data_IF_351266311520
#
_entry.id   IF_351266311520
#
_cell.length_a   1.000
_cell.length_b   1.000
_cell.length_c   1.000
_cell.angle_alpha   90.00
_cell.angle_beta   90.00
_cell.angle_gamma   90.00
#
_symmetry.space_group_name_H-M   'P 1'
#
loop_
_entity.id
_entity.type
_entity.pdbx_description
1 polymer ?
#
# COMPACT_ATOMS: atom_id res chain seq x y z
N UNK A 1 -14.23 -33.14 18.77
CA UNK A 1 -14.32 -33.02 17.58
C UNK A 1 -13.82 -31.61 17.32
N UNK A 2 -12.44 -31.33 16.97
CA UNK A 2 -11.63 -30.41 17.14
C UNK A 2 -12.04 -29.69 15.73
N UNK A 3 -13.03 -28.63 16.23
CA UNK A 3 -13.66 -27.39 15.23
C UNK A 3 -11.66 -27.00 14.64
N UNK A 4 -11.08 -27.33 13.77
CA UNK A 4 -9.92 -26.35 13.04
C UNK A 4 -10.05 -24.62 13.25
N UNK A 5 -9.50 -24.73 14.27
CA UNK A 5 -9.21 -22.99 14.41
C UNK A 5 -8.77 -22.35 12.72
N UNK A 6 -9.79 -21.63 12.04
CA UNK A 6 -9.42 -21.10 11.05
C UNK A 6 -8.15 -19.95 11.31
N UNK A 7 -7.37 -19.76 11.13
CA UNK A 7 -6.35 -18.55 11.28
C UNK A 7 -6.00 -18.44 9.59
N UNK A 8 -6.29 -16.80 9.41
CA UNK A 8 -5.80 -16.30 7.91
C UNK A 8 -4.38 -16.66 7.67
N UNK A 9 -3.97 -17.18 6.46
CA UNK A 9 -2.86 -18.01 5.66
C UNK A 9 -2.41 -17.03 5.28
N UNK A 10 -2.41 -15.61 5.83
CA UNK A 10 -2.46 -14.30 4.60
C UNK A 10 -1.61 -13.27 5.79
N UNK A 11 -0.71 -12.12 5.54
CA UNK A 11 -0.40 -10.91 5.99
C UNK A 11 -1.75 -10.41 6.58
N UNK A 12 -1.75 -10.42 8.27
CA UNK A 12 -2.37 -8.74 8.83
C UNK A 12 -2.23 -8.51 9.64
N UNK A 13 -3.05 -7.39 10.08
CA UNK A 13 -3.26 -6.25 11.32
C UNK A 13 -4.44 -6.56 12.15
N UNK A 14 -3.76 -5.97 13.13
CA UNK A 14 -4.78 -6.03 14.38
C UNK A 14 -6.02 -4.99 13.52
N UNK A 15 -6.77 -4.98 13.58
CA UNK A 15 -8.02 -3.85 13.64
C UNK A 15 -8.85 -2.92 14.84
N UNK A 16 -8.65 -4.16 15.89
CA UNK A 16 -9.30 -3.79 17.30
C UNK A 16 -8.79 -5.10 18.13
N UNK A 17 -8.64 -4.43 19.17
CA UNK A 17 -8.33 -5.70 20.45
C UNK A 17 -8.84 -5.36 21.83
N UNK A 18 -9.89 -6.23 22.49
CA UNK A 18 -10.59 -6.01 23.87
C UNK A 18 -10.19 -7.12 24.71
N UNK A 19 -9.47 -6.71 26.44
CA UNK A 19 -9.25 -7.60 26.88
C UNK A 19 -9.86 -7.64 28.28
N UNK A 20 -10.83 -9.01 28.16
CA UNK A 20 -11.53 -8.62 29.87
C UNK A 20 -10.99 -10.02 30.56
N UNK A 21 -10.46 -9.43 31.60
CA UNK A 21 -9.50 -10.39 32.41
C UNK A 21 -8.62 -11.06 32.10
N UNK A 22 -9.06 -12.73 31.39
CA UNK A 22 -7.57 -13.09 30.83
C UNK A 22 -8.44 -13.75 29.27
N UNK A 23 -9.67 -13.46 29.08
CA UNK A 23 -9.76 -13.08 27.48
C UNK A 23 -9.35 -11.81 26.59
N UNK A 24 -8.87 -12.32 25.75
CA UNK A 24 -8.37 -11.23 24.26
C UNK A 24 -9.33 -12.04 23.32
N UNK A 25 -9.71 -10.08 23.06
CA UNK A 25 -10.78 -10.75 21.37
C UNK A 25 -10.21 -9.93 20.85
N UNK A 26 -9.41 -10.52 19.50
CA UNK A 26 -8.71 -9.82 18.63
C UNK A 26 -9.56 -9.63 17.23
N UNK A 27 -9.35 -8.74 16.82
CA UNK A 27 -9.81 -8.58 15.09
C UNK A 27 -8.96 -7.87 14.10
N UNK A 28 -8.72 -9.61 13.06
CA UNK A 28 -7.41 -9.17 12.52
C UNK A 28 -7.96 -9.22 11.17
N UNK A 29 -7.55 -8.08 10.36
CA UNK A 29 -7.64 -7.86 9.48
C UNK A 29 -6.56 -8.10 7.79
N UNK A 30 -6.94 -8.70 6.72
CA UNK A 30 -6.27 -9.09 5.85
C UNK A 30 -6.20 -8.27 4.77
N UNK A 31 -4.80 -7.98 4.32
CA UNK A 31 -5.14 -6.80 3.15
C UNK A 31 -5.81 -6.75 2.17
N UNK A 32 -6.47 -5.31 2.40
CA UNK A 32 -8.00 -5.93 1.55
C UNK A 32 -7.59 -5.72 -0.52
N UNK A 33 -7.82 -6.73 -0.62
CA UNK A 33 -7.78 -6.87 -1.91
C UNK A 33 -9.60 -6.92 -2.75
N UNK A 34 -9.59 -5.81 -3.51
CA UNK A 34 -11.09 -5.75 -3.97
C UNK A 34 -12.30 -6.90 -4.18
N UNK A 35 -11.58 -8.22 -4.17
CA UNK A 35 -12.09 -9.78 -4.33
C UNK A 35 -11.77 -10.16 -3.47
N UNK A 36 -11.18 -9.86 -2.49
CA UNK A 36 -11.11 -10.72 -1.04
C UNK A 36 -12.50 -11.58 -0.15
N UNK A 37 -13.10 -12.32 -0.12
CA UNK A 37 -14.65 -12.86 0.17
C UNK A 37 -15.01 -12.65 1.82
N UNK A 38 -13.86 -12.74 2.48
CA UNK A 38 -13.52 -12.76 3.81
C UNK A 38 -12.26 -11.37 4.62
N UNK A 39 -12.64 -10.59 4.66
CA UNK A 39 -11.38 -10.13 5.12
C UNK A 39 -11.26 -9.50 6.41
N UNK A 40 -11.67 -9.90 7.60
CA UNK A 40 -11.74 -9.97 8.63
C UNK A 40 -11.84 -10.98 9.95
N UNK A 41 -11.14 -11.54 10.79
CA UNK A 41 -11.19 -12.78 11.61
C UNK A 41 -10.91 -12.43 12.79
N UNK A 42 -11.94 -12.85 13.93
CA UNK A 42 -12.30 -12.47 14.86
C UNK A 42 -12.05 -13.82 15.78
N UNK A 43 -10.30 -13.25 16.13
CA UNK A 43 -9.80 -14.24 17.56
C UNK A 43 -10.45 -14.39 18.80
N UNK A 44 -11.08 -15.00 19.58
CA UNK A 44 -10.89 -14.96 20.93
C UNK A 44 -10.02 -15.98 21.11
N UNK A 45 -9.19 -15.62 22.10
CA UNK A 45 -8.52 -16.43 23.47
C UNK A 45 -9.02 -16.35 25.06
N UNK A 46 -9.05 -17.34 25.26
CA UNK A 46 -9.77 -17.43 26.99
C UNK A 46 -8.69 -18.09 27.72
N UNK A 47 -8.69 -17.52 28.89
CA UNK A 47 -7.70 -18.19 29.79
C UNK A 47 -6.17 -17.85 29.37
N UNK A 48 -5.82 -16.77 28.98
CA UNK A 48 -4.48 -16.34 28.56
C UNK A 48 -3.44 -16.03 29.54
N UNK A 49 -2.45 -16.45 29.49
CA UNK A 49 -1.24 -16.40 31.05
C UNK A 49 -0.98 -15.31 30.52
N UNK A 50 -0.10 -14.41 29.35
CA UNK A 50 -0.09 -13.33 28.77
C UNK A 50 -1.01 -12.53 28.69
N UNK A 51 -1.86 -12.44 29.07
CA UNK A 51 -2.97 -11.18 28.70
C UNK A 51 -2.77 -9.71 28.77
N UNK A 52 -1.68 -9.54 29.51
CA UNK A 52 -1.99 -7.99 29.55
C UNK A 52 -0.04 -7.66 29.02
N UNK A 53 0.59 -8.61 28.52
CA UNK A 53 2.12 -8.10 27.87
C UNK A 53 1.21 -8.43 26.11
N UNK A 54 0.23 -9.55 25.84
CA UNK A 54 0.09 -9.44 24.61
C UNK A 54 -1.13 -8.47 23.99
N UNK A 55 -1.82 -8.12 25.44
CA UNK A 55 -2.86 -6.92 25.02
C UNK A 55 -2.01 -5.56 24.47
N UNK A 56 -0.81 -5.37 25.27
CA UNK A 56 0.21 -4.08 24.93
C UNK A 56 0.73 -4.39 23.88
N UNK A 57 1.32 -5.93 23.56
CA UNK A 57 1.91 -5.74 22.00
C UNK A 57 0.60 -5.77 20.49
N UNK A 58 -0.02 -6.27 20.76
CA UNK A 58 -1.22 -5.93 20.01
C UNK A 58 -2.23 -4.94 19.44
N UNK A 59 -2.33 -3.68 20.82
CA UNK A 59 -2.82 -2.85 20.63
C UNK A 59 -1.55 -1.92 20.01
N UNK A 60 -0.12 -1.90 19.98
CA UNK A 60 1.21 -1.35 19.61
C UNK A 60 0.86 -1.25 18.38
N UNK A 61 0.91 -2.89 17.83
CA UNK A 61 0.74 -3.19 16.40
C UNK A 61 -0.56 -2.60 15.88
N UNK A 62 -1.67 -2.17 16.46
CA UNK A 62 -2.75 -1.91 16.28
C UNK A 62 -2.51 -0.42 15.69
N UNK A 63 -1.95 0.54 16.53
CA UNK A 63 -2.07 1.75 16.13
C UNK A 63 -1.05 1.99 15.59
N UNK A 64 0.38 1.47 15.56
CA UNK A 64 1.22 1.64 14.37
C UNK A 64 0.82 0.85 13.08
N UNK A 65 -0.20 0.38 12.77
CA UNK A 65 -0.21 -0.38 12.07
C UNK A 65 0.60 -1.20 11.34
N UNK A 66 1.27 -2.18 12.02
CA UNK A 66 2.18 -2.95 11.64
C UNK A 66 1.68 -4.42 11.04
N UNK A 67 2.15 -4.89 10.31
CA UNK A 67 1.84 -6.53 9.62
C UNK A 67 2.40 -7.48 10.60
N UNK A 68 1.42 -8.44 10.56
CA UNK A 68 1.69 -9.68 11.31
C UNK A 68 1.51 -10.75 10.62
N UNK A 69 2.41 -11.62 11.02
CA UNK A 69 2.63 -13.13 10.63
C UNK A 69 1.53 -13.74 11.59
N UNK A 70 0.76 -14.29 11.12
CA UNK A 70 0.67 -15.18 12.18
C UNK A 70 0.72 -16.48 12.35
N UNK A 71 1.06 -17.32 13.01
CA UNK A 71 1.62 -18.91 12.87
C UNK A 71 1.03 -19.96 13.59
N UNK A 72 0.52 -20.98 14.01
CA UNK A 72 -0.18 -21.93 15.06
C UNK A 72 0.80 -22.74 15.36
N UNK A 73 1.38 -22.64 16.42
CA UNK A 73 1.74 -24.19 17.28
C UNK A 73 1.10 -24.99 18.60
N UNK A 74 0.63 -25.90 18.50
CA UNK A 74 -0.02 -26.62 19.65
C UNK A 74 -1.24 -25.45 19.73
N UNK A 75 -1.24 -25.48 21.30
CA UNK A 75 -2.18 -24.44 22.23
C UNK A 75 -1.07 -23.11 22.24
N UNK A 76 -1.00 -23.10 21.49
CA UNK A 76 -0.10 -21.33 20.77
C UNK A 76 -0.54 -20.47 19.36
N UNK A 77 -0.80 -19.66 19.21
CA UNK A 77 -0.49 -18.13 18.24
C UNK A 77 0.33 -17.88 18.23
N UNK A 78 1.72 -17.63 17.47
CA UNK A 78 2.54 -16.46 17.50
C UNK A 78 2.17 -15.79 16.34
N UNK A 79 2.17 -14.43 17.10
CA UNK A 79 2.57 -13.02 15.86
C UNK A 79 4.10 -12.62 16.01
N UNK A 80 4.21 -12.43 14.75
CA UNK A 80 5.62 -11.94 14.30
C UNK A 80 5.69 -10.30 13.48
N UNK A 81 6.35 -10.02 13.62
CA UNK A 81 6.36 -8.59 12.77
C UNK A 81 7.31 -8.34 11.80
N UNK A 82 6.94 -7.59 10.56
CA UNK A 82 8.09 -7.50 9.71
C UNK A 82 10.23 -7.27 10.78
N UNK A 83 10.08 -6.58 11.21
CA UNK A 83 11.18 -6.54 12.02
C UNK A 83 11.50 -7.49 12.86
N UNK A 84 10.69 -8.38 13.02
CA UNK A 84 11.11 -10.15 13.63
C UNK A 84 11.11 -10.16 15.28
N UNK A 85 9.88 -8.80 15.68
CA UNK A 85 9.31 -8.99 17.26
C UNK A 85 8.45 -9.99 17.26
N UNK A 86 8.07 -10.96 17.94
CA UNK A 86 7.55 -12.03 18.34
C UNK A 86 6.53 -12.00 19.66
N UNK A 87 5.35 -12.00 19.61
CA UNK A 87 4.46 -12.58 20.47
C UNK A 87 3.73 -13.80 20.66
N UNK A 88 4.15 -14.99 21.66
CA UNK A 88 3.85 -16.49 21.21
C UNK A 88 2.47 -15.90 22.40
N UNK A 89 1.22 -16.31 21.87
CA UNK A 89 0.12 -16.31 22.57
C UNK A 89 -0.28 -17.28 23.39
N UNK A 90 -0.63 -17.60 24.46
CA UNK A 90 -0.63 -18.75 25.13
C UNK A 90 -2.14 -18.73 26.13
N UNK A 91 -2.88 -19.46 25.66
CA UNK A 91 -4.40 -19.67 26.28
C UNK A 91 -4.57 -21.33 26.53
N UNK A 92 -5.77 -21.25 27.31
CA UNK A 92 -6.67 -22.70 27.37
C UNK A 92 -7.51 -22.97 26.12
N UNK A 93 -7.78 -22.45 25.56
CA UNK A 93 -8.97 -21.88 24.34
C UNK A 93 -9.01 -20.86 23.34
N UNK A 94 -8.75 -21.60 21.85
CA UNK A 94 -8.54 -20.33 21.03
C UNK A 94 -10.40 -20.78 20.32
N UNK A 95 -10.94 -19.59 19.36
CA UNK A 95 -11.86 -19.80 18.66
C UNK A 95 -11.55 -19.10 17.86
N UNK A 96 -11.88 -18.88 16.49
CA UNK A 96 -11.69 -18.24 15.34
C UNK A 96 -12.65 -17.87 14.41
N UNK A 97 -13.54 -16.67 14.29
CA UNK A 97 -14.81 -16.82 13.17
C UNK A 97 -14.51 -15.76 12.25
N UNK A 98 -14.84 -16.23 10.84
CA UNK A 98 -14.49 -15.25 9.80
C UNK A 98 -15.98 -14.16 10.03
N UNK A 99 -15.79 -13.07 9.28
CA UNK A 99 -16.86 -11.80 10.07
C UNK A 99 -16.78 -10.97 9.19
N UNK A 100 -18.16 -10.27 8.75
CA UNK A 100 -17.42 -8.98 7.98
C UNK A 100 -16.72 -7.51 8.84
N UNK A 101 -16.64 -6.59 8.23
CA UNK A 101 -15.89 -5.49 8.55
C UNK A 101 -17.25 -4.88 9.42
N UNK A 102 -16.83 -3.98 10.57
CA UNK A 102 -17.87 -3.59 11.49
C UNK A 102 -18.09 -1.73 10.72
N UNK A 103 -18.61 -0.66 11.12
CA UNK A 103 -18.35 0.23 10.44
C UNK A 103 -16.99 1.16 10.45
N UNK A 104 -16.82 0.68 11.92
CA UNK A 104 -15.07 1.55 12.07
C UNK A 104 -14.31 1.38 10.92
N UNK A 105 -13.74 -0.43 10.71
CA UNK A 105 -13.29 -0.81 9.86
C UNK A 105 -13.42 -0.48 8.77
N UNK A 106 -14.72 -0.19 8.18
CA UNK A 106 -14.79 -0.04 6.84
C UNK A 106 -14.72 1.51 6.42
N UNK A 107 -14.56 2.52 7.60
CA UNK A 107 -14.47 3.66 7.28
C UNK A 107 -13.01 3.92 7.38
N UNK A 108 -12.23 3.57 7.91
CA UNK A 108 -10.35 3.25 8.43
C UNK A 108 -10.31 2.87 6.65
N UNK A 109 -10.53 1.90 5.98
CA UNK A 109 -10.28 1.17 4.98
C UNK A 109 -10.49 2.18 3.68
N UNK A 110 -11.99 2.79 3.66
CA UNK A 110 -12.28 3.74 2.45
C UNK A 110 -11.32 4.82 2.69
N UNK A 111 -11.69 5.47 3.86
CA UNK A 111 -10.52 6.91 4.41
C UNK A 111 -9.01 5.98 3.85
N UNK A 112 -8.22 5.24 4.09
CA UNK A 112 -6.66 4.67 3.52
C UNK A 112 -6.99 4.97 1.60
N UNK A 113 -8.03 3.64 1.38
CA UNK A 113 -8.24 3.70 -0.10
C UNK A 113 -8.32 5.06 -0.96
N UNK A 114 -8.93 6.16 -0.41
CA UNK A 114 -9.18 7.42 -0.84
C UNK A 114 -8.12 8.18 -0.87
N UNK A 115 -7.34 7.84 0.02
CA UNK A 115 -5.87 8.52 0.87
C UNK A 115 -4.96 8.10 -0.54
N UNK A 116 -4.92 7.51 -1.20
CA UNK A 116 -4.03 6.41 -2.26
C UNK A 116 -5.04 6.86 -3.35
N UNK A 117 -5.70 7.19 -3.42
CA UNK A 117 -6.41 7.60 -4.96
C UNK A 117 -5.98 8.76 -5.07
N UNK A 118 -6.40 9.63 -3.98
CA UNK A 118 -5.98 11.43 -4.15
C UNK A 118 -4.77 11.22 -4.23
N UNK A 119 -3.54 10.63 -3.75
CA UNK A 119 -1.91 10.78 -3.68
C UNK A 119 -1.31 10.52 -5.09
N UNK A 120 -2.40 9.45 -5.54
CA UNK A 120 -2.22 9.10 -7.06
C UNK A 120 -2.48 9.70 -8.17
N UNK A 121 -3.67 10.61 -8.34
CA UNK A 121 -4.39 11.37 -8.98
C UNK A 121 -3.52 12.66 -9.12
N UNK A 122 -3.15 13.01 -7.77
CA UNK A 122 -1.91 14.22 -7.94
C UNK A 122 -0.51 14.12 -8.33
N UNK A 123 -0.04 12.56 -7.91
CA UNK A 123 1.23 12.30 -9.09
C UNK A 123 1.46 12.12 -10.33
N UNK A 124 0.03 11.79 -10.77
CA UNK A 124 -0.62 11.64 -12.27
C UNK A 124 -0.38 13.07 -13.16
N UNK A 125 -1.26 13.83 -12.30
CA UNK A 125 -1.25 15.33 -12.63
C UNK A 125 -0.10 16.20 -12.69
N UNK A 126 0.83 15.97 -11.70
CA UNK A 126 2.13 16.92 -11.46
C UNK A 126 2.81 16.16 -12.56
N UNK A 127 3.18 15.01 -13.06
CA UNK A 127 3.36 13.93 -14.20
C UNK A 127 3.12 14.68 -15.64
N UNK A 128 2.02 14.71 -15.38
CA UNK A 128 1.20 14.96 -16.67
C UNK A 128 1.48 16.64 -17.19
N UNK A 129 1.75 17.93 -16.31
CA UNK A 129 1.93 18.71 -16.05
C UNK A 129 3.44 18.92 -16.30
N UNK A 130 4.32 18.30 -16.29
CA UNK A 130 5.64 18.13 -16.18
C UNK A 130 6.21 17.65 -17.86
N UNK A 131 5.27 16.80 -18.41
CA UNK A 131 5.25 16.32 -20.10
C UNK A 131 5.07 18.24 -20.30
N UNK A 132 3.89 18.70 -20.08
CA UNK A 132 3.42 19.72 -21.03
C UNK A 132 4.58 20.61 -20.81
N UNK A 133 4.99 21.11 -19.85
CA UNK A 133 6.22 21.97 -19.71
C UNK A 133 7.60 21.64 -20.55
N UNK A 134 7.64 20.32 -20.97
CA UNK A 134 8.80 19.80 -21.61
C UNK A 134 8.41 20.36 -23.50
N UNK A 135 7.20 19.90 -23.21
CA UNK A 135 6.84 19.63 -24.76
C UNK A 135 6.60 21.32 -24.91
N UNK A 136 5.92 22.31 -24.40
CA UNK A 136 6.47 23.93 -24.85
C UNK A 136 7.78 24.28 -25.14
N UNK A 137 8.68 23.61 -23.92
CA UNK A 137 10.16 23.91 -23.75
C UNK A 137 10.53 23.67 -25.35
N UNK A 138 10.24 22.29 -26.01
CA UNK A 138 10.61 21.96 -26.99
C UNK A 138 10.01 22.43 -27.85
N UNK A 139 8.99 22.92 -28.31
CA UNK A 139 7.95 23.99 -29.10
C UNK A 139 9.16 25.09 -29.25
N UNK A 140 8.96 25.82 -27.95
CA UNK A 140 9.86 26.90 -28.32
C UNK A 140 11.62 27.03 -29.18
N UNK A 141 11.77 25.86 -28.79
CA UNK A 141 13.45 25.61 -29.30
C UNK A 141 13.48 25.23 -30.36
N UNK A 142 12.55 24.01 -31.18
CA UNK A 142 12.40 24.51 -32.21
C UNK A 142 12.06 25.70 -33.05
N UNK A 143 11.23 26.21 -32.56
CA UNK A 143 10.88 27.81 -33.81
C UNK A 143 12.02 28.43 -33.32
N UNK A 144 13.26 28.80 -32.80
CA UNK A 144 14.13 29.41 -32.40
C UNK A 144 15.46 28.88 -33.37
N UNK A 145 15.15 27.08 -32.91
CA UNK A 145 16.24 26.97 -34.38
C UNK A 145 16.31 26.72 -36.04
N UNK A 146 14.55 26.85 -35.72
CA UNK A 146 14.27 27.03 -37.31
C UNK A 146 14.54 28.33 -38.01
N UNK A 147 14.80 29.42 -37.14
CA UNK A 147 14.36 30.83 -37.19
C UNK A 147 16.44 30.88 -37.23
N UNK A 148 16.93 30.23 -36.30
CA UNK A 148 18.15 30.36 -36.88
C UNK A 148 18.85 29.92 -38.28
N UNK A 149 17.95 28.44 -38.81
CA UNK A 149 18.43 27.70 -39.82
C UNK A 149 18.31 29.12 -41.10
N UNK A 150 17.08 29.61 -41.24
CA UNK A 150 17.05 30.68 -42.32
C UNK A 150 17.77 31.47 -42.57
N UNK A 151 18.99 32.09 -41.45
CA UNK A 151 19.85 32.71 -41.21
C UNK A 151 21.16 32.25 -41.88
N UNK A 152 20.87 30.72 -41.94
CA UNK A 152 22.40 29.90 -42.40
C UNK A 152 21.89 29.08 -43.10
N UNK A 153 21.71 29.31 -44.39
CA UNK A 153 20.82 28.16 -45.21
C UNK A 153 21.54 27.40 -46.12
N UNK A 154 23.36 27.21 -46.25
CA UNK A 154 24.16 26.18 -46.39
C UNK A 154 25.12 25.79 -45.43
N UNK A 155 26.27 24.96 -45.75
CA UNK A 155 27.06 24.82 -44.85
C UNK A 155 27.06 23.64 -43.73
N UNK A 156 28.13 23.84 -42.86
CA UNK A 156 27.90 22.48 -41.83
C UNK A 156 27.07 23.30 -40.30
N UNK A 157 26.92 24.61 -40.49
CA UNK A 157 25.95 24.95 -39.69
C UNK A 157 24.15 24.52 -39.81
N UNK A 158 23.95 24.38 -41.72
CA UNK A 158 22.44 24.00 -42.02
C UNK A 158 22.22 22.73 -41.16
N UNK A 159 23.53 21.53 -41.69
CA UNK A 159 23.48 20.44 -41.19
C UNK A 159 22.80 20.03 -39.52
N UNK A 160 23.66 21.34 -38.97
CA UNK A 160 23.43 20.91 -37.46
C UNK A 160 22.21 21.01 -36.88
N UNK A 161 21.97 22.64 -37.73
CA UNK A 161 20.09 22.43 -37.32
C UNK A 161 19.44 21.73 -38.00
N UNK A 162 19.49 20.92 -39.31
CA UNK A 162 18.60 19.96 -39.51
C UNK A 162 18.39 18.48 -38.81
N UNK A 163 19.47 18.51 -38.20
CA UNK A 163 20.03 17.16 -37.08
C UNK A 163 19.08 17.75 -35.59
N UNK A 164 19.28 18.58 -35.47
CA UNK A 164 18.70 19.30 -34.15
C UNK A 164 17.00 19.32 -34.29
N UNK A 165 16.47 19.82 -35.14
CA UNK A 165 15.25 19.66 -35.85
C UNK A 165 14.83 18.53 -35.70
N UNK A 166 15.13 17.67 -36.42
CA UNK A 166 15.16 15.74 -36.46
C UNK A 166 14.99 15.50 -35.05
N UNK A 167 15.81 15.89 -34.18
CA UNK A 167 15.94 14.92 -33.09
C UNK A 167 14.70 15.45 -31.88
N UNK A 168 14.60 17.19 -32.22
CA UNK A 168 13.32 17.31 -31.27
C UNK A 168 12.40 17.29 -31.58
N UNK A 169 11.91 16.72 -33.45
CA UNK A 169 10.36 16.57 -34.02
C UNK A 169 10.30 15.08 -33.36
N UNK A 170 11.37 14.09 -33.30
CA UNK A 170 10.95 12.81 -32.44
C UNK A 170 10.82 13.17 -31.00
N UNK A 171 11.20 13.87 -30.15
CA UNK A 171 10.94 14.01 -28.68
C UNK A 171 10.08 14.51 -28.66
N UNK A 172 9.11 15.21 -29.25
CA UNK A 172 7.45 16.31 -29.38
C UNK A 172 6.68 14.43 -29.60
N UNK A 173 6.72 14.09 -30.78
CA UNK A 173 5.94 12.83 -31.56
C UNK A 173 6.16 11.52 -30.45
N UNK A 174 7.26 11.62 -29.32
CA UNK A 174 7.30 10.87 -28.42
C UNK A 174 6.50 11.09 -27.20
N UNK A 175 6.43 12.33 -26.96
CA UNK A 175 5.63 13.40 -26.01
C UNK A 175 4.12 13.38 -26.09
N UNK A 176 3.70 12.54 -27.72
CA UNK A 176 2.10 12.67 -28.08
C UNK A 176 1.50 11.62 -27.91
N UNK A 177 2.21 10.56 -27.48
CA UNK A 177 1.88 9.33 -27.44
C UNK A 177 1.73 8.75 -26.08
#
# INVERSE_FOLDING_TARGET
MDESLLLPDVDVFVSNIQSIGKCLTIRLLSYCHPDAEQPVFVLVAEDVVNASEAFGFLERCRVEQTYLYTSRKAESISFETESGEKLLLHAGRFSSTPTAFNEEELNEVLRRVWGWYVSENRSCQAASARIQAARQLLADAKQRIELKALGHPSGTSAILYAQQLRLIGRVLDALEN
#
